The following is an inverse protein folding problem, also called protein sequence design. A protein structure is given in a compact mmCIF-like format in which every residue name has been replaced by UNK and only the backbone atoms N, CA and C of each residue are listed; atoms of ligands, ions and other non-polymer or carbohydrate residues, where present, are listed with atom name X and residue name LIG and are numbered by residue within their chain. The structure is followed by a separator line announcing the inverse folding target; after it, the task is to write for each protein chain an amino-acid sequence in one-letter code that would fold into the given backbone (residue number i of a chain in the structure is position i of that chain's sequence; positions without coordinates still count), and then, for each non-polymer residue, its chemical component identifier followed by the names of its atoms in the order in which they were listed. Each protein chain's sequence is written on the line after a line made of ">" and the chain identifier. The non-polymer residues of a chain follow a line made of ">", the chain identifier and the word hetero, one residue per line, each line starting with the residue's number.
data_IF_600785171520
#
_entry.id   IF_600785171520
#
_cell.length_a   1.000
_cell.length_b   1.000
_cell.length_c   1.000
_cell.angle_alpha   90.00
_cell.angle_beta   90.00
_cell.angle_gamma   90.00
#
_symmetry.space_group_name_H-M   'P 1'
#
loop_
_entity.id
_entity.type
_entity.pdbx_description
1 polymer ?
#
# COMPACT_ATOMS: atom_id res chain seq x y z
N UNK A 1 17.69 27.82 -17.07
CA UNK A 1 18.23 27.44 -15.83
C UNK A 1 18.38 25.98 -15.55
N UNK A 2 19.00 25.53 -15.17
CA UNK A 2 18.86 23.78 -14.98
C UNK A 2 18.70 24.13 -12.88
N UNK A 3 17.24 23.42 -13.00
CA UNK A 3 16.82 23.57 -11.23
C UNK A 3 18.23 22.67 -10.76
N UNK A 4 18.95 23.31 -9.50
CA UNK A 4 19.81 22.73 -8.85
C UNK A 4 19.35 21.65 -8.11
N UNK A 5 18.80 20.38 -7.90
CA UNK A 5 18.26 19.72 -6.86
C UNK A 5 18.74 19.31 -5.97
N UNK A 6 18.76 19.14 -4.48
CA UNK A 6 19.47 19.13 -3.48
C UNK A 6 19.98 17.91 -3.12
N UNK A 7 21.15 17.67 -2.58
CA UNK A 7 21.37 15.95 -2.06
C UNK A 7 20.44 16.16 -0.72
N UNK A 8 19.32 14.99 -0.49
CA UNK A 8 18.72 14.96 0.88
C UNK A 8 19.55 13.84 1.77
N UNK A 9 19.53 13.98 3.15
CA UNK A 9 19.22 13.67 4.36
C UNK A 9 18.77 12.62 5.15
N UNK A 10 18.11 11.37 4.25
CA UNK A 10 16.84 11.16 4.91
C UNK A 10 17.09 10.57 6.22
N UNK A 11 15.81 10.38 7.36
CA UNK A 11 16.44 10.18 9.11
C UNK A 11 15.94 9.37 9.33
N UNK A 12 15.72 8.12 9.79
CA UNK A 12 14.68 6.79 10.07
C UNK A 12 14.88 6.35 11.78
N UNK A 13 13.21 6.11 11.96
CA UNK A 13 13.29 6.12 13.18
C UNK A 13 12.49 4.64 13.55
N UNK A 14 12.64 3.17 13.47
CA UNK A 14 11.85 2.51 13.39
C UNK A 14 11.45 2.33 15.05
N UNK A 15 10.02 2.20 15.46
CA UNK A 15 9.29 1.87 16.31
C UNK A 15 8.86 0.50 16.70
N UNK A 16 9.42 -0.52 15.85
CA UNK A 16 8.79 -1.83 16.53
C UNK A 16 10.14 -2.61 15.96
N UNK A 17 10.57 -3.69 16.96
CA UNK A 17 11.97 -4.39 16.63
C UNK A 17 12.49 -5.35 16.08
N UNK A 18 10.93 -5.78 15.51
CA UNK A 18 10.61 -6.82 14.19
C UNK A 18 10.82 -5.77 12.86
N UNK A 19 11.23 -4.84 12.87
CA UNK A 19 11.34 -4.06 11.46
C UNK A 19 12.59 -3.06 11.86
N UNK A 20 13.68 -3.43 13.00
CA UNK A 20 14.83 -3.19 12.73
C UNK A 20 15.63 -3.98 11.53
N UNK A 21 16.96 -2.54 10.87
CA UNK A 21 17.57 -3.23 9.61
C UNK A 21 18.99 -3.29 10.14
N UNK A 22 19.40 -5.12 10.04
CA UNK A 22 20.35 -4.90 10.76
C UNK A 22 20.80 -5.01 12.41
N UNK A 23 19.82 -4.83 12.92
CA UNK A 23 19.70 -4.76 14.57
C UNK A 23 19.56 -3.64 14.51
N UNK A 24 19.64 -2.70 13.71
CA UNK A 24 19.27 -1.27 13.86
C UNK A 24 18.07 -0.65 13.58
N UNK A 25 18.01 0.38 14.76
CA UNK A 25 16.26 1.36 14.99
C UNK A 25 16.57 2.86 14.62
N UNK A 26 17.64 2.91 14.36
CA UNK A 26 17.97 4.74 13.97
C UNK A 26 18.89 4.31 13.03
N UNK A 27 18.62 5.15 11.85
CA UNK A 27 19.73 5.16 10.89
C UNK A 27 19.55 6.52 9.66
N UNK A 28 20.14 6.61 8.79
CA UNK A 28 20.38 7.56 8.07
C UNK A 28 20.77 7.00 6.50
N UNK A 29 19.80 7.56 5.45
CA UNK A 29 20.32 7.30 3.83
C UNK A 29 20.82 8.49 3.54
N UNK A 30 21.40 8.66 2.83
CA UNK A 30 21.74 9.64 1.74
C UNK A 30 21.38 10.00 0.01
N UNK A 31 20.68 10.19 -0.08
CA UNK A 31 19.78 10.15 -1.49
C UNK A 31 20.21 11.82 -2.52
N UNK A 32 21.34 11.57 -3.51
CA UNK A 32 21.92 12.46 -4.83
C UNK A 32 20.79 12.25 -5.93
N UNK A 33 20.22 13.37 -6.36
CA UNK A 33 19.38 13.83 -7.44
C UNK A 33 20.32 13.33 -8.81
N UNK A 34 19.65 12.98 -9.57
CA UNK A 34 19.60 12.88 -11.09
C UNK A 34 18.42 12.94 -11.86
N UNK A 35 19.24 13.97 -12.90
CA UNK A 35 18.10 14.67 -13.60
C UNK A 35 17.77 14.40 -15.01
N UNK A 36 16.70 13.74 -15.53
CA UNK A 36 16.91 13.23 -16.75
C UNK A 36 17.54 13.91 -17.81
N UNK A 37 17.61 13.82 -18.83
CA UNK A 37 18.07 14.45 -20.12
C UNK A 37 17.07 15.57 -20.95
N UNK A 38 15.97 15.60 -20.64
CA UNK A 38 14.66 16.66 -20.93
C UNK A 38 14.34 17.24 -19.84
N UNK A 39 15.15 17.38 -18.28
CA UNK A 39 14.98 18.15 -17.25
C UNK A 39 13.42 17.57 -16.72
N UNK A 40 12.31 16.45 -17.21
CA UNK A 40 11.29 16.33 -17.06
C UNK A 40 11.15 15.27 -15.63
N UNK A 41 12.23 14.79 -15.57
CA UNK A 41 11.97 14.30 -14.08
C UNK A 41 13.42 13.96 -12.72
N UNK A 42 13.40 13.55 -12.30
CA UNK A 42 14.31 13.64 -10.89
C UNK A 42 13.89 11.97 -10.54
N UNK A 43 15.63 11.22 -10.33
CA UNK A 43 15.21 9.91 -9.46
C UNK A 43 16.39 10.62 -8.39
N UNK A 44 16.45 10.01 -8.12
CA UNK A 44 17.90 9.98 -6.67
C UNK A 44 18.19 8.67 -6.60
N UNK A 45 19.75 8.55 -6.47
CA UNK A 45 20.44 7.76 -6.66
C UNK A 45 20.69 7.65 -5.10
N UNK A 46 20.67 6.72 -3.99
CA UNK A 46 20.63 6.55 -2.63
C UNK A 46 21.83 5.48 -2.23
N UNK A 47 22.30 5.92 -0.93
CA UNK A 47 23.37 5.11 -0.34
C UNK A 47 23.14 4.99 1.13
N UNK A 48 23.17 3.99 1.87
CA UNK A 48 22.84 3.66 3.39
C UNK A 48 24.28 2.33 3.91
N UNK A 49 24.69 2.72 4.70
CA UNK A 49 25.30 2.15 5.75
C UNK A 49 25.22 1.08 6.64
N UNK A 50 25.21 0.00 6.88
CA UNK A 50 24.89 -0.53 8.14
C UNK A 50 25.88 -1.53 8.61
N UNK A 51 26.13 -1.67 9.99
CA UNK A 51 27.49 -2.01 10.58
C UNK A 51 26.60 -3.71 11.23
N UNK A 52 26.68 -4.90 10.93
CA UNK A 52 26.59 -6.03 11.88
C UNK A 52 27.60 -6.80 12.29
N UNK A 53 27.77 -7.13 13.41
CA UNK A 53 29.12 -7.54 14.37
C UNK A 53 30.15 -6.49 13.26
N UNK A 54 31.34 -7.67 12.62
CA UNK A 54 32.52 -7.38 12.30
C UNK A 54 32.56 -6.79 10.92
N UNK A 55 31.20 -6.90 10.17
CA UNK A 55 31.03 -6.43 8.54
C UNK A 55 30.08 -5.33 8.45
N UNK A 56 30.48 -4.91 7.62
CA UNK A 56 30.14 -3.49 7.02
C UNK A 56 28.84 -3.63 5.97
N UNK A 57 28.05 -3.50 5.72
CA UNK A 57 26.89 -3.86 4.63
C UNK A 57 26.71 -2.03 3.85
N UNK A 58 27.22 -1.59 2.88
CA UNK A 58 26.86 -0.40 1.90
C UNK A 58 25.76 -1.19 1.00
N UNK A 59 24.20 -0.36 1.24
CA UNK A 59 23.43 -0.76 0.15
C UNK A 59 23.16 0.81 -0.66
N UNK A 60 23.40 0.91 -1.86
CA UNK A 60 23.34 1.58 -2.66
C UNK A 60 22.55 1.39 -4.05
N UNK A 61 21.67 3.08 -4.58
CA UNK A 61 20.56 2.79 -5.61
C UNK A 61 21.04 3.59 -6.93
N UNK A 62 21.54 3.06 -7.72
CA UNK A 62 22.10 3.76 -9.09
C UNK A 62 21.28 3.66 -10.06
N UNK A 63 20.63 4.68 -10.60
CA UNK A 63 19.81 4.49 -11.25
C UNK A 63 18.45 3.30 -11.87
N UNK A 64 17.99 2.96 -10.19
CA UNK A 64 16.97 2.13 -10.50
C UNK A 64 17.63 0.37 -10.29
N UNK A 65 18.63 0.84 -10.33
CA UNK A 65 19.38 -0.81 -10.01
C UNK A 65 20.29 -0.72 -8.54
N UNK A 66 19.99 -1.90 -7.34
CA UNK A 66 20.31 -1.96 -6.20
C UNK A 66 21.58 -2.73 -6.02
N UNK A 67 22.29 -2.13 -5.23
CA UNK A 67 23.92 -2.89 -5.21
C UNK A 67 23.90 -2.99 -3.52
N UNK A 68 24.33 -4.12 -3.14
CA UNK A 68 24.80 -4.24 -1.92
C UNK A 68 26.59 -4.74 -1.89
N UNK A 69 27.06 -4.04 -1.14
CA UNK A 69 28.75 -4.21 -1.49
C UNK A 69 28.87 -4.87 0.37
N UNK A 70 30.13 -5.80 0.55
CA UNK A 70 29.93 -6.34 1.80
C UNK A 70 31.72 -6.15 2.17
N UNK A 71 32.38 -5.28 3.24
CA UNK A 71 33.40 -5.49 3.63
C UNK A 71 34.06 -5.55 4.97
N UNK A 72 34.81 -6.39 5.14
CA UNK A 72 35.20 -6.64 6.82
C UNK A 72 35.87 -5.41 7.45
N UNK A 73 35.09 -4.99 8.52
CA UNK A 73 35.21 -3.88 9.94
C UNK A 73 36.53 -4.05 9.88
N UNK A 74 37.58 -5.46 10.70
CA UNK A 74 38.43 -5.69 11.18
C UNK A 74 39.80 -6.18 10.29
N UNK A 75 39.24 -6.40 9.05
CA UNK A 75 40.58 -6.90 7.92
C UNK A 75 40.38 -5.44 7.08
N UNK A 76 41.48 -4.24 6.80
CA UNK A 76 41.47 -3.35 5.47
C UNK A 76 41.55 -3.94 4.82
N UNK A 77 42.56 -5.28 4.58
CA UNK A 77 43.25 -5.92 3.45
C UNK A 77 42.27 -6.78 2.45
N UNK A 78 40.82 -7.23 3.23
CA UNK A 78 40.03 -7.64 2.53
C UNK A 78 39.25 -7.31 1.36
N UNK A 79 39.72 -7.79 0.17
CA UNK A 79 38.69 -7.19 -0.91
C UNK A 79 37.21 -7.08 -0.78
N UNK A 80 36.51 -6.21 -0.59
CA UNK A 80 35.01 -5.76 -0.34
C UNK A 80 34.47 -6.59 -1.93
N UNK A 81 33.08 -7.83 -1.23
CA UNK A 81 32.34 -8.13 -2.46
C UNK A 81 31.57 -7.38 -2.82
N UNK A 82 30.28 -7.37 -3.83
CA UNK A 82 29.69 -6.37 -4.39
C UNK A 82 29.09 -7.48 -5.09
N UNK A 83 27.60 -7.35 -4.79
CA UNK A 83 26.59 -7.76 -5.61
C UNK A 83 25.68 -7.12 -5.88
N UNK A 84 24.97 -7.36 -7.19
CA UNK A 84 23.54 -6.91 -7.67
C UNK A 84 23.02 -7.43 -6.49
N UNK A 85 21.97 -6.80 -5.99
CA UNK A 85 20.41 -6.36 -5.39
C UNK A 85 19.64 -7.39 -6.20
N UNK A 86 19.60 -8.67 -6.99
CA UNK A 86 18.55 -8.86 -7.76
C UNK A 86 17.11 -8.08 -7.93
N UNK A 87 16.75 -8.37 -8.95
CA UNK A 87 15.50 -7.26 -9.26
C UNK A 87 14.41 -8.31 -8.29
N UNK A 88 14.49 -9.30 -8.58
CA UNK A 88 13.77 -10.43 -7.24
C UNK A 88 13.83 -10.47 -5.61
N UNK A 89 14.90 -9.32 -5.12
CA UNK A 89 15.01 -9.19 -3.62
C UNK A 89 14.22 -7.67 -3.38
N UNK A 90 13.52 -6.79 -4.50
CA UNK A 90 12.61 -6.21 -4.25
C UNK A 90 11.53 -6.78 -3.83
N UNK A 91 10.94 -6.65 -3.04
CA UNK A 91 9.65 -7.60 -2.19
C UNK A 91 8.34 -7.60 -3.71
N UNK A 92 7.84 -8.58 -4.10
CA UNK A 92 6.84 -8.79 -4.11
C UNK A 92 5.88 -7.44 -4.15
N UNK A 93 5.72 -6.58 -4.89
CA UNK A 93 4.49 -5.88 -4.83
C UNK A 93 3.35 -6.69 -4.62
N UNK A 94 2.68 -6.30 -3.48
CA UNK A 94 1.35 -6.95 -2.73
C UNK A 94 0.38 -6.02 -2.68
N UNK A 95 -0.96 -5.96 -3.22
CA UNK A 95 -1.89 -5.33 -3.14
C UNK A 95 -2.65 -5.35 -2.43
N UNK A 96 -2.99 -5.03 -1.00
CA UNK A 96 -4.18 -5.16 -0.11
C UNK A 96 -5.29 -4.44 -0.04
N UNK A 97 -6.89 -4.68 -0.75
CA UNK A 97 -7.76 -3.84 -0.44
C UNK A 97 -7.71 -2.77 -1.23
N UNK A 98 -6.90 -2.39 -2.24
CA UNK A 98 -6.42 -1.00 -2.78
C UNK A 98 -7.47 -0.71 -3.72
N UNK A 99 -8.23 0.89 -3.28
CA UNK A 99 -9.20 1.34 -4.57
C UNK A 99 -8.48 1.11 -6.16
N UNK A 100 -7.89 0.73 -6.83
CA UNK A 100 -7.84 1.01 -8.14
C UNK A 100 -9.05 1.80 -8.94
N UNK A 101 -9.71 1.91 -8.74
CA UNK A 101 -11.03 2.70 -9.13
C UNK A 101 -10.99 3.45 -8.16
N UNK A 102 -10.97 3.70 -6.99
CA UNK A 102 -11.55 4.73 -5.81
C UNK A 102 -12.58 3.73 -5.40
N UNK A 103 -13.37 4.69 -4.18
CA UNK A 103 -14.29 3.96 -3.41
C UNK A 103 -15.45 4.52 -3.05
N UNK A 104 -16.90 4.12 -3.22
CA UNK A 104 -17.83 4.84 -2.82
C UNK A 104 -17.87 5.25 -1.69
N UNK A 105 -17.33 4.70 -0.55
CA UNK A 105 -16.84 4.96 1.02
C UNK A 105 -16.12 6.31 1.15
N UNK A 106 -15.15 7.07 0.02
CA UNK A 106 -15.04 8.45 -0.29
C UNK A 106 -16.16 9.05 -0.71
N UNK A 107 -16.81 8.89 -1.99
CA UNK A 107 -17.77 9.64 -2.21
C UNK A 107 -19.11 9.70 -1.02
N UNK A 108 -19.13 8.79 -0.21
CA UNK A 108 -20.05 8.94 0.57
C UNK A 108 -19.53 9.51 1.32
N UNK A 109 -18.51 10.02 2.24
CA UNK A 109 -17.99 10.86 3.35
C UNK A 109 -17.63 11.95 2.83
N UNK A 110 -17.11 12.47 1.43
CA UNK A 110 -17.34 13.88 0.97
C UNK A 110 -18.61 14.32 0.82
N UNK A 111 -19.79 13.43 0.42
CA UNK A 111 -21.30 14.35 0.44
C UNK A 111 -21.57 14.14 1.89
N UNK A 112 -21.16 13.43 3.00
CA UNK A 112 -21.47 13.37 3.99
C UNK A 112 -21.06 14.48 4.97
N UNK A 113 -19.74 15.46 4.54
CA UNK A 113 -19.65 16.81 4.68
C UNK A 113 -20.13 18.08 4.00
N UNK A 114 -21.20 17.47 3.42
CA UNK A 114 -22.00 18.69 2.96
C UNK A 114 -23.76 18.24 3.29
N UNK A 115 -23.78 17.26 4.64
CA UNK A 115 -24.62 17.05 4.95
C UNK A 115 -25.58 16.18 4.08
N UNK A 116 -25.65 15.65 3.11
CA UNK A 116 -26.14 15.04 1.68
C UNK A 116 -26.52 13.64 2.22
N UNK A 117 -26.20 12.90 2.91
CA UNK A 117 -26.38 11.67 3.14
C UNK A 117 -27.47 11.15 4.40
N UNK A 118 -26.78 10.37 5.29
CA UNK A 118 -28.19 9.89 6.42
C UNK A 118 -27.02 10.69 7.97
N UNK A 119 -27.73 10.81 8.56
CA UNK A 119 -27.37 11.63 9.88
C UNK A 119 -26.47 10.85 11.04
N UNK A 120 -26.45 9.10 10.65
CA UNK A 120 -25.82 8.49 11.85
C UNK A 120 -24.11 8.48 11.15
N UNK A 121 -24.26 8.96 9.79
CA UNK A 121 -22.56 9.23 8.91
C UNK A 121 -22.28 10.75 8.72
N UNK A 122 -22.75 11.36 9.17
CA UNK A 122 -22.75 12.84 8.99
C UNK A 122 -22.11 12.91 10.38
N UNK A 123 -23.07 12.83 11.58
CA UNK A 123 -22.70 13.20 12.66
C UNK A 123 -21.00 12.06 13.25
N UNK A 124 -20.83 10.90 12.09
CA UNK A 124 -19.22 10.43 12.38
C UNK A 124 -18.71 10.82 11.74
N UNK A 125 -18.33 11.75 10.79
CA UNK A 125 -17.25 12.44 9.52
C UNK A 125 -17.46 13.85 10.60
N UNK A 126 -18.20 14.32 10.86
CA UNK A 126 -18.37 15.72 12.49
C UNK A 126 -17.48 15.07 13.11
N UNK A 127 -17.61 14.42 13.64
CA UNK A 127 -16.96 13.78 15.41
C UNK A 127 -15.52 13.49 14.76
N UNK A 128 -15.19 12.90 13.92
CA UNK A 128 -14.27 12.42 13.64
C UNK A 128 -12.99 13.24 13.18
N UNK A 129 -13.70 14.64 12.71
CA UNK A 129 -12.10 15.44 12.17
C UNK A 129 -11.90 14.93 10.70
N UNK A 130 -13.09 14.06 10.07
CA UNK A 130 -13.11 13.92 8.54
C UNK A 130 -13.59 14.60 7.83
N UNK A 131 -14.38 16.27 8.44
CA UNK A 131 -14.56 17.25 7.72
C UNK A 131 -14.22 18.45 7.86
N UNK A 132 -13.61 19.23 7.03
CA UNK A 132 -13.87 19.45 5.65
C UNK A 132 -13.16 17.75 4.94
N UNK A 133 -13.46 17.33 4.08
CA UNK A 133 -13.12 15.89 3.48
C UNK A 133 -11.65 16.37 2.80
N UNK A 134 -10.22 15.63 3.45
CA UNK A 134 -9.13 16.07 3.06
C UNK A 134 -8.36 15.93 1.81
N UNK A 135 -7.64 15.77 1.63
CA UNK A 135 -6.61 15.21 -0.05
C UNK A 135 -6.77 13.53 0.36
N UNK A 136 -6.91 13.34 1.17
CA UNK A 136 -6.49 11.66 1.29
C UNK A 136 -8.19 11.17 1.04
N UNK A 137 -9.22 11.66 1.71
CA UNK A 137 -10.67 11.15 1.31
C UNK A 137 -10.83 11.53 -0.20
N UNK A 138 -10.48 12.89 -0.85
CA UNK A 138 -11.02 13.14 -2.53
C UNK A 138 -10.06 12.75 -2.89
N UNK A 139 -9.02 12.27 -3.00
CA UNK A 139 -7.68 11.19 -4.34
C UNK A 139 -8.28 9.60 -3.72
N UNK A 140 -9.41 9.60 -3.21
CA UNK A 140 -9.84 8.31 -3.24
C UNK A 140 -11.57 8.17 -4.07
N UNK A 141 -11.79 8.98 -4.61
CA UNK A 141 -13.20 9.48 -5.38
C UNK A 141 -13.32 8.53 -6.12
N UNK A 142 -14.41 8.38 -6.44
CA UNK A 142 -14.19 6.81 -7.20
C UNK A 142 -14.60 7.21 -8.80
N UNK A 143 -13.71 6.31 -9.84
CA UNK A 143 -13.66 6.71 -10.88
C UNK A 143 -15.53 6.79 -11.88
N UNK A 144 -15.10 8.16 -12.48
CA UNK A 144 -16.27 8.79 -13.56
C UNK A 144 -17.40 8.99 -12.04
N UNK A 145 -17.40 9.02 -11.07
CA UNK A 145 -18.50 9.80 -10.43
C UNK A 145 -18.62 11.05 -10.21
N UNK A 146 -19.57 11.49 -9.16
CA UNK A 146 -19.65 13.28 -8.93
C UNK A 146 -18.37 13.74 -8.42
N UNK A 147 -17.65 12.79 -7.36
CA UNK A 147 -16.64 13.32 -6.60
C UNK A 147 -15.15 13.86 -7.58
N UNK A 148 -15.13 12.83 -8.35
CA UNK A 148 -14.04 13.03 -9.10
C UNK A 148 -14.15 13.74 -9.74
N UNK A 149 -12.90 13.68 -10.43
CA UNK A 149 -12.50 14.93 -12.12
C UNK A 149 -11.58 14.36 -13.38
N UNK A 150 -11.52 14.25 -14.25
CA UNK A 150 -10.76 14.17 -15.54
C UNK A 150 -9.05 13.86 -14.95
N UNK A 151 -8.62 14.46 -14.23
CA UNK A 151 -7.04 14.63 -13.87
C UNK A 151 -7.09 13.15 -12.97
N UNK A 152 -7.63 13.04 -12.16
CA UNK A 152 -8.07 12.21 -10.79
C UNK A 152 -8.41 10.24 -11.81
N UNK A 153 -9.68 10.93 -12.63
CA UNK A 153 -9.50 9.31 -13.52
C UNK A 153 -8.48 8.91 -14.70
N UNK A 154 -7.89 10.06 -14.90
CA UNK A 154 -7.07 9.49 -15.90
C UNK A 154 -5.59 9.08 -14.97
N UNK A 155 -5.27 9.59 -13.26
CA UNK A 155 -4.05 9.10 -12.88
C UNK A 155 -4.63 7.49 -12.58
N UNK A 156 -6.05 7.29 -12.13
CA UNK A 156 -6.51 5.97 -12.09
C UNK A 156 -5.86 4.88 -13.01
N UNK A 157 -6.56 5.35 -14.63
CA UNK A 157 -6.21 4.76 -15.94
C UNK A 157 -4.70 4.36 -15.53
N UNK A 158 -3.56 5.08 -15.36
CA UNK A 158 -2.24 5.06 -15.62
C UNK A 158 -1.89 4.15 -14.51
N UNK A 159 -2.67 4.26 -13.20
CA UNK A 159 -2.00 3.41 -12.12
C UNK A 159 -2.86 2.01 -12.55
N UNK A 160 -3.65 1.77 -12.70
CA UNK A 160 -4.50 0.86 -13.14
C UNK A 160 -3.51 -0.53 -14.48
N UNK A 161 -2.96 0.41 -15.29
CA UNK A 161 -2.01 -0.30 -16.20
C UNK A 161 -0.72 -0.91 -15.94
N UNK A 162 -0.05 0.06 -14.75
CA UNK A 162 1.22 -0.13 -13.84
C UNK A 162 0.85 -1.70 -13.12
N UNK A 163 -0.55 -1.39 -12.40
CA UNK A 163 -0.83 -2.41 -10.94
C UNK A 163 -1.37 -3.90 -11.55
N UNK A 164 -1.75 -3.60 -13.26
CA UNK A 164 -1.91 -5.10 -14.18
C UNK A 164 -0.81 -5.58 -14.39
N UNK A 165 0.47 -4.91 -14.68
CA UNK A 165 1.62 -5.87 -15.31
C UNK A 165 2.57 -5.74 -14.07
N UNK A 166 2.55 -5.40 -12.92
CA UNK A 166 3.49 -5.56 -11.96
C UNK A 166 3.34 -6.48 -10.46
N UNK A 167 1.63 -6.22 -10.06
CA UNK A 167 1.24 -6.48 -8.85
C UNK A 167 1.59 -8.12 -8.98
N UNK A 168 2.31 -8.61 -8.31
CA UNK A 168 2.44 -10.05 -7.98
C UNK A 168 1.53 -11.14 -7.42
N UNK A 169 0.50 -10.17 -6.31
CA UNK A 169 -0.21 -10.91 -5.68
C UNK A 169 -1.49 -9.57 -5.01
N UNK A 170 -2.84 -10.14 -5.28
CA UNK A 170 -3.87 -9.23 -4.75
C UNK A 170 -4.97 -9.98 -3.74
N UNK A 171 -5.22 -9.44 -2.28
CA UNK A 171 -6.00 -9.48 -1.75
C UNK A 171 -7.24 -8.40 -1.85
N UNK A 172 -8.26 -8.91 -1.90
CA UNK A 172 -9.51 -8.43 -2.32
C UNK A 172 -10.37 -8.65 -1.50
N UNK A 173 -11.37 -8.43 -1.23
CA UNK A 173 -12.98 -8.64 -0.58
C UNK A 173 -14.37 -8.57 -1.31
N UNK A 174 -15.31 -9.76 -1.21
CA UNK A 174 -16.48 -9.16 -1.81
C UNK A 174 -17.35 -9.34 -1.07
N UNK A 175 -16.68 -9.32 0.28
CA UNK A 175 -18.05 -9.09 1.27
C UNK A 175 -17.46 -8.39 2.65
N UNK A 176 -18.22 -7.85 3.32
CA UNK A 176 -17.85 -6.59 4.54
C UNK A 176 -18.20 -7.72 5.89
N UNK A 177 -18.90 -8.88 5.46
CA UNK A 177 -19.09 -9.78 7.23
C UNK A 177 -17.63 -10.39 7.92
N UNK A 178 -16.17 -9.67 7.42
CA UNK A 178 -15.54 -9.90 8.38
C UNK A 178 -15.29 -10.77 9.38
N UNK A 179 -14.37 -10.29 10.37
CA UNK A 179 -13.53 -11.00 11.84
C UNK A 179 -14.19 -10.58 13.15
N UNK A 180 -14.74 -11.43 13.86
CA UNK A 180 -15.36 -11.11 15.25
C UNK A 180 -14.22 -10.09 15.84
N UNK A 181 -14.72 -8.90 15.78
CA UNK A 181 -14.28 -7.17 16.64
C UNK A 181 -14.95 -6.57 16.32
N UNK A 182 -14.88 -5.77 17.61
CA UNK A 182 -15.51 -4.54 18.03
C UNK A 182 -16.22 -3.41 17.05
N UNK A 183 -15.48 -3.35 16.11
CA UNK A 183 -15.40 -2.44 14.49
C UNK A 183 -15.88 -3.13 13.22
N UNK A 184 -16.93 -4.31 13.58
CA UNK A 184 -17.61 -4.79 12.71
C UNK A 184 -18.87 -4.01 12.48
N UNK A 185 -19.16 -3.98 13.21
CA UNK A 185 -20.66 -2.75 13.49
C UNK A 185 -20.60 -2.03 12.78
N UNK A 186 -18.99 -0.89 12.80
CA UNK A 186 -19.45 0.15 11.67
C UNK A 186 -18.99 -0.57 10.17
N UNK A 187 -18.35 -1.25 9.95
CA UNK A 187 -18.61 -1.80 8.72
C UNK A 187 -19.54 -2.76 7.97
N UNK A 188 -20.26 -3.05 8.86
CA UNK A 188 -21.86 -3.73 8.33
C UNK A 188 -22.82 -2.39 8.20
N UNK A 189 -22.64 -1.74 8.98
CA UNK A 189 -23.21 -0.17 8.65
C UNK A 189 -22.89 0.32 7.50
N UNK A 190 -21.61 0.32 7.21
CA UNK A 190 -20.86 0.88 5.60
C UNK A 190 -21.26 -0.11 4.50
N UNK A 191 -21.08 -1.25 4.54
CA UNK A 191 -21.02 -1.98 3.72
C UNK A 191 -22.67 -1.97 3.24
N UNK A 192 -23.79 -1.50 3.87
CA UNK A 192 -25.48 -1.83 4.12
C UNK A 192 -25.99 -0.19 3.33
N UNK A 193 -25.22 0.73 3.97
CA UNK A 193 -25.92 2.23 3.97
C UNK A 193 -24.91 2.81 2.83
N UNK A 194 -23.69 2.87 2.59
CA UNK A 194 -23.03 2.99 1.27
C UNK A 194 -23.56 3.12 0.28
N UNK A 195 -24.22 3.30 -1.10
CA UNK A 195 -24.50 3.17 -2.58
C UNK A 195 -23.14 2.30 -3.25
N UNK A 196 -22.62 1.31 -2.65
CA UNK A 196 -21.95 1.11 -3.33
C UNK A 196 -22.00 -0.11 -4.57
N UNK A 197 -21.28 0.22 -5.72
CA UNK A 197 -21.52 -0.05 -7.05
C UNK A 197 -22.35 -1.82 -6.90
N UNK A 198 -22.10 -2.95 -5.88
CA UNK A 198 -22.67 -4.02 -6.21
C UNK A 198 -22.48 -4.39 -4.85
N UNK A 199 -23.25 -5.37 -3.86
CA UNK A 199 -23.19 -6.02 -2.66
C UNK A 199 -21.86 -6.11 -2.54
N UNK A 200 -21.04 -6.76 -3.64
CA UNK A 200 -19.22 -7.06 -3.11
C UNK A 200 -18.34 -6.27 -2.72
N UNK A 201 -18.30 -5.85 -1.74
CA UNK A 201 -17.50 -4.62 -1.20
C UNK A 201 -16.96 -5.24 0.22
N UNK A 202 -15.74 -4.46 0.83
CA UNK A 202 -15.48 -4.93 1.85
C UNK A 202 -16.41 -3.84 3.27
N UNK A 203 -17.14 -3.10 2.76
CA UNK A 203 -17.25 -1.81 3.37
C UNK A 203 -17.08 -0.67 2.98
N UNK A 204 -16.00 -0.30 2.74
CA UNK A 204 -15.30 1.05 1.81
C UNK A 204 -14.81 0.65 0.78
N UNK A 205 -14.97 -0.20 0.26
CA UNK A 205 -13.64 -0.60 -1.10
C UNK A 205 -14.56 -1.95 -2.08
N UNK A 206 -15.32 -1.84 -3.07
CA UNK A 206 -15.85 -2.50 -3.96
C UNK A 206 -14.91 -3.56 -4.44
N UNK A 207 -15.21 -4.85 -4.66
CA UNK A 207 -14.82 -5.79 -5.28
C UNK A 207 -14.06 -5.47 -6.88
N UNK A 208 -14.41 -4.51 -7.65
CA UNK A 208 -14.50 -4.67 -8.83
C UNK A 208 -13.50 -3.47 -9.10
N UNK A 209 -13.41 -2.30 -8.19
CA UNK A 209 -12.46 -1.03 -7.74
C UNK A 209 -10.57 -2.28 -7.09
N UNK A 210 -11.14 -2.95 -6.12
CA UNK A 210 -10.10 -3.68 -5.85
C UNK A 210 -9.09 -4.39 -6.51
N UNK A 211 -10.19 -5.28 -7.31
CA UNK A 211 -9.14 -6.45 -8.67
C UNK A 211 -8.22 -5.50 -9.46
N UNK A 212 -8.66 -4.15 -9.73
CA UNK A 212 -7.96 -3.30 -10.89
C UNK A 212 -8.11 -3.32 -11.90
N UNK A 213 -8.86 -4.32 -12.67
CA UNK A 213 -9.30 -4.57 -14.05
C UNK A 213 -8.40 -6.16 -14.27
N UNK A 214 -8.36 -6.96 -13.08
CA UNK A 214 -8.14 -8.17 -13.42
C UNK A 214 -9.50 -9.20 -13.64
N UNK A 215 -9.49 -10.18 -14.39
CA UNK A 215 -10.48 -10.53 -14.14
C UNK A 215 -10.58 -11.31 -13.32
N UNK A 216 -12.43 -11.58 -12.42
CA UNK A 216 -12.41 -12.50 -11.14
C UNK A 216 -12.36 -13.79 -11.40
N UNK A 217 -12.42 -14.10 -12.16
CA UNK A 217 -11.65 -15.45 -12.97
C UNK A 217 -9.97 -15.89 -12.32
N UNK A 218 -9.47 -14.55 -11.95
CA UNK A 218 -8.30 -15.24 -11.50
C UNK A 218 -8.00 -14.99 -9.86
N UNK A 219 -9.31 -14.85 -9.60
CA UNK A 219 -9.41 -14.95 -7.91
C UNK A 219 -9.90 -16.20 -7.33
N UNK A 220 -9.20 -16.68 -6.41
CA UNK A 220 -9.54 -17.82 -5.53
C UNK A 220 -9.87 -17.76 -4.37
N UNK A 221 -10.49 -18.49 -3.55
CA UNK A 221 -11.23 -18.11 -1.93
C UNK A 221 -10.52 -19.10 -1.05
N UNK A 222 -9.01 -19.35 -1.52
CA UNK A 222 -8.13 -19.53 -0.36
C UNK A 222 -7.06 -18.80 -0.01
N UNK A 223 -6.49 -18.83 1.19
CA UNK A 223 -5.02 -18.15 1.14
C UNK A 223 -4.22 -18.17 0.73
N UNK A 224 -3.96 -19.49 0.10
CA UNK A 224 -2.76 -20.10 -0.97
C UNK A 224 -2.94 -19.27 -2.11
N UNK A 225 -4.34 -18.33 -2.46
CA UNK A 225 -4.44 -18.46 -3.51
C UNK A 225 -3.89 -16.77 -4.08
N UNK A 226 -2.65 -16.56 -4.98
CA UNK A 226 -1.88 -15.23 -5.07
C UNK A 226 -2.93 -14.17 -5.13
N UNK A 227 -4.17 -14.56 -5.89
CA UNK A 227 -5.31 -13.45 -6.22
C UNK A 227 -6.40 -14.04 -5.19
N UNK A 228 -6.33 -13.83 -4.02
CA UNK A 228 -7.39 -14.20 -2.97
C UNK A 228 -8.52 -13.13 -2.87
N UNK A 229 -9.76 -13.69 -2.83
CA UNK A 229 -10.77 -12.96 -2.80
C UNK A 229 -11.17 -13.44 -1.56
N UNK A 230 -11.54 -12.73 -0.51
CA UNK A 230 -12.01 -12.64 1.07
C UNK A 230 -13.66 -12.33 1.21
N UNK A 231 -13.91 -12.44 2.64
CA UNK A 231 -14.82 -11.82 2.94
C UNK A 231 -14.50 -11.07 4.22
N UNK A 232 -13.31 -10.56 4.23
CA UNK A 232 -13.05 -9.69 5.61
C UNK A 232 -13.49 -7.90 5.16
N UNK A 233 -13.51 -7.75 6.51
CA UNK A 233 -14.32 -6.26 5.72
C UNK A 233 -13.05 -5.38 5.90
N UNK A 234 -13.02 -4.00 5.45
CA UNK A 234 -11.86 -3.45 4.73
C UNK A 234 -10.21 -3.09 5.90
N UNK A 235 -10.94 -3.15 7.44
CA UNK A 235 -10.50 -2.85 8.42
C UNK A 235 -9.61 -4.34 9.17
N UNK A 236 -10.26 -5.62 8.57
CA UNK A 236 -9.61 -6.52 8.85
C UNK A 236 -8.40 -7.04 7.61
N UNK A 237 -8.66 -6.35 6.48
CA UNK A 237 -7.42 -6.77 5.64
C UNK A 237 -6.02 -6.13 6.10
N UNK A 238 -6.35 -5.17 6.97
CA UNK A 238 -4.84 -4.82 8.08
C UNK A 238 -4.07 -5.47 8.87
N UNK A 239 -4.71 -6.95 8.63
CA UNK A 239 -3.76 -8.03 9.74
C UNK A 239 -4.15 -7.55 11.61
N UNK A 240 -4.84 -6.57 11.45
CA UNK A 240 -5.41 -6.55 12.78
C UNK A 240 -5.79 -7.20 13.88
N UNK A 241 -6.54 -7.77 13.65
CA UNK A 241 -7.60 -9.12 13.88
C UNK A 241 -7.21 -10.67 13.70
N UNK A 242 -5.92 -10.77 13.14
CA UNK A 242 -5.62 -11.78 12.36
C UNK A 242 -5.96 -12.74 12.09
N UNK A 243 -6.17 -14.21 11.63
CA UNK A 243 -6.76 -14.92 10.86
C UNK A 243 -8.18 -15.31 11.55
N UNK A 244 -9.52 -15.91 10.75
CA UNK A 244 -10.35 -16.89 11.11
C UNK A 244 -10.23 -18.15 11.52
N UNK A 245 -10.26 -18.73 12.69
CA UNK A 245 -10.07 -19.76 13.20
C UNK A 245 -10.76 -21.14 12.23
N UNK A 246 -11.56 -20.71 11.56
CA UNK A 246 -12.62 -22.05 11.51
C UNK A 246 -13.11 -21.66 9.73
N UNK A 247 -12.55 -20.76 9.24
CA UNK A 247 -12.80 -20.05 7.52
C UNK A 247 -11.84 -20.07 6.90
N UNK A 248 -11.24 -20.60 5.98
CA UNK A 248 -10.59 -20.26 4.48
C UNK A 248 -10.49 -19.32 4.25
N UNK A 249 -11.93 -18.43 4.10
CA UNK A 249 -11.88 -17.31 3.46
C UNK A 249 -11.95 -16.18 4.18
N UNK A 250 -10.74 -16.18 5.19
CA UNK A 250 -10.68 -14.42 6.20
C UNK A 250 -9.36 -14.88 6.96
N UNK A 251 -8.22 -15.20 6.05
CA UNK A 251 -7.27 -15.39 6.94
C UNK A 251 -6.10 -14.67 5.87
N UNK A 252 -6.18 -13.20 6.32
CA UNK A 252 -5.35 -12.26 5.79
C UNK A 252 -3.22 -12.59 6.02
N UNK A 253 -3.54 -12.85 7.72
CA UNK A 253 -2.00 -12.74 7.56
C UNK A 253 -1.54 -14.29 7.49
N UNK A 254 -1.92 -15.73 7.02
CA UNK A 254 -1.59 -16.58 6.39
C UNK A 254 -1.39 -16.13 5.28
N UNK A 255 -2.53 -15.35 4.29
CA UNK A 255 -2.06 -15.27 2.73
C UNK A 255 -1.18 -14.52 2.69
N UNK A 256 -0.93 -13.72 3.86
CA UNK A 256 0.85 -12.97 3.58
C UNK A 256 1.73 -13.81 3.91
N UNK A 257 1.51 -14.69 4.73
CA UNK A 257 2.76 -15.56 4.90
C UNK A 257 3.07 -16.56 3.87
N UNK A 258 2.31 -17.25 3.05
CA UNK A 258 2.12 -18.14 2.34
C UNK A 258 3.22 -17.26 1.07
N UNK A 259 3.18 -16.13 0.76
CA UNK A 259 3.40 -15.20 -0.42
C UNK A 259 5.21 -14.62 -0.63
N UNK A 260 5.74 -14.78 0.98
CA UNK A 260 6.83 -14.74 1.40
C UNK A 260 7.97 -16.11 1.28
#
# INVERSE_FOLDING_TARGET
>A
MTANWPSLRLHFTLKRSTMQVYGQSVFSMIANPTVSSDSSSVLYNTFATFDEGATSYNHTLVDGLAYVSQSSLDDSTATPSVSCVDSDSLPSVNSIVAPMKGSMGSDYFQKSCKNGTNEFIENLVEKSGFCPADDGIKSLAYEGESYSNVELNEAYRAAQKVYRKNVYAVLCSNSFSGLKSDRQLIYWAFGTIIPHKSLKNDGMVEFLSCAGGFPASKFGNSHNDRFYVTKLNHGDASFRNGDALLTKSKMPVKWFECLL
#
